data_IF_546637866554
#
_entry.id   IF_546637866554
#
_cell.length_a   1.000
_cell.length_b   1.000
_cell.length_c   1.000
_cell.angle_alpha   90.00
_cell.angle_beta   90.00
_cell.angle_gamma   90.00
#
_symmetry.space_group_name_H-M   'P 1'
#
loop_
_entity.id
_entity.type
_entity.pdbx_description
1 polymer ?
#
# COMPACT_ATOMS: atom_id res chain seq x y z
N UNK A 1 28.65 -7.50 -9.58
CA UNK A 1 28.20 -6.16 -9.14
C UNK A 1 27.17 -6.20 -8.75
N UNK A 2 26.34 -6.13 -7.91
CA UNK A 2 24.87 -6.09 -7.39
C UNK A 2 25.27 -4.22 -7.61
N UNK A 3 24.18 -3.84 -8.29
CA UNK A 3 24.15 -2.20 -8.94
C UNK A 3 23.35 -1.83 -7.52
N UNK A 4 23.10 -1.16 -6.56
CA UNK A 4 21.98 -0.70 -5.26
C UNK A 4 21.17 0.45 -6.12
N UNK A 5 20.19 -0.13 -6.38
CA UNK A 5 18.75 0.82 -6.97
C UNK A 5 18.16 1.14 -5.63
N UNK A 6 18.19 2.58 -5.84
CA UNK A 6 17.62 3.26 -4.91
C UNK A 6 16.17 2.30 -4.70
N UNK A 7 15.60 1.60 -3.72
CA UNK A 7 14.19 0.87 -3.41
C UNK A 7 13.36 2.39 -3.38
N UNK A 8 12.62 2.47 -4.56
CA UNK A 8 11.34 3.74 -4.41
C UNK A 8 10.20 3.46 -5.56
N UNK A 9 9.44 3.43 -5.59
CA UNK A 9 8.36 2.88 -6.51
C UNK A 9 7.66 3.95 -7.15
N UNK A 10 8.37 4.50 -8.19
CA UNK A 10 7.87 6.02 -9.05
C UNK A 10 7.17 5.44 -10.22
N UNK A 11 5.99 5.34 -10.26
CA UNK A 11 4.90 5.09 -11.27
C UNK A 11 5.10 5.82 -12.16
N UNK A 12 5.31 7.12 -12.04
CA UNK A 12 5.40 8.22 -13.07
C UNK A 12 6.85 7.83 -14.20
N UNK A 13 8.35 7.81 -13.60
CA UNK A 13 9.00 7.37 -14.27
C UNK A 13 8.83 5.70 -15.04
N UNK A 14 8.37 4.76 -14.39
CA UNK A 14 7.67 3.61 -15.16
C UNK A 14 7.06 3.80 -16.08
N UNK A 15 5.91 4.68 -16.31
CA UNK A 15 5.00 5.05 -16.99
C UNK A 15 6.02 5.43 -18.52
N UNK A 16 6.85 6.16 -18.19
CA UNK A 16 7.52 7.31 -19.26
C UNK A 16 9.23 6.05 -20.17
N UNK A 17 9.14 4.92 -19.13
CA UNK A 17 9.84 3.99 -19.46
C UNK A 17 9.40 2.93 -20.21
N UNK A 18 8.11 2.87 -19.80
CA UNK A 18 7.28 2.05 -20.62
C UNK A 18 7.10 2.66 -22.58
N UNK A 19 6.17 4.22 -22.17
CA UNK A 19 6.11 4.42 -23.38
C UNK A 19 7.88 4.57 -24.37
N UNK A 20 8.85 4.91 -23.71
CA UNK A 20 10.01 5.02 -24.45
C UNK A 20 10.40 3.62 -25.48
N UNK A 21 10.37 2.95 -24.77
CA UNK A 21 10.34 1.36 -25.64
C UNK A 21 9.14 0.53 -26.16
N UNK A 22 7.86 1.07 -25.97
CA UNK A 22 6.97 0.84 -26.85
C UNK A 22 7.03 1.59 -28.18
N UNK A 23 7.66 2.64 -27.92
CA UNK A 23 8.01 3.74 -29.16
C UNK A 23 9.42 2.62 -30.07
N UNK A 24 10.39 2.35 -28.88
CA UNK A 24 10.98 1.50 -29.94
C UNK A 24 10.67 -0.19 -30.47
N UNK A 25 9.89 -0.70 -30.00
CA UNK A 25 9.22 -1.86 -30.09
C UNK A 25 8.32 -1.42 -31.89
N UNK A 26 7.55 -0.18 -32.18
CA UNK A 26 7.24 0.03 -32.91
C UNK A 26 8.02 1.00 -34.04
N UNK A 27 9.31 1.00 -33.62
CA UNK A 27 10.36 0.66 -35.05
C UNK A 27 10.16 2.82 -34.88
N UNK A 28 9.43 3.55 -34.30
CA UNK A 28 9.47 5.18 -34.26
C UNK A 28 10.85 6.20 -34.04
N UNK A 29 12.04 4.71 -33.33
CA UNK A 29 12.94 5.91 -32.49
C UNK A 29 13.97 4.62 -32.66
N UNK A 30 15.28 5.17 -33.25
CA UNK A 30 16.49 4.52 -32.91
C UNK A 30 17.00 3.95 -31.54
N UNK A 31 17.76 2.84 -31.59
CA UNK A 31 18.07 2.30 -30.05
C UNK A 31 19.06 3.29 -29.73
N UNK A 32 20.03 3.71 -30.17
CA UNK A 32 20.53 5.45 -29.46
C UNK A 32 20.00 6.54 -29.08
N UNK A 33 18.71 6.67 -29.69
CA UNK A 33 18.00 7.86 -29.40
C UNK A 33 16.95 7.11 -28.09
N UNK A 34 16.69 5.63 -28.00
CA UNK A 34 16.15 5.26 -26.72
C UNK A 34 16.84 4.78 -25.32
N UNK A 35 18.18 4.99 -26.09
CA UNK A 35 19.15 4.89 -24.67
C UNK A 35 19.31 6.17 -24.12
N UNK A 36 19.42 7.28 -24.68
CA UNK A 36 19.66 8.76 -24.47
C UNK A 36 18.34 9.32 -23.88
N UNK A 37 17.05 8.74 -23.94
CA UNK A 37 15.62 8.78 -23.49
C UNK A 37 15.50 7.99 -21.80
N UNK A 38 16.42 6.90 -22.31
CA UNK A 38 16.22 6.17 -21.05
C UNK A 38 17.27 6.63 -19.85
N UNK A 39 18.61 7.19 -20.11
CA UNK A 39 19.05 7.72 -19.35
C UNK A 39 18.67 9.27 -18.73
N UNK A 40 17.89 10.22 -19.87
CA UNK A 40 17.38 11.11 -18.68
C UNK A 40 16.25 10.88 -18.19
N UNK A 41 15.22 9.74 -17.91
CA UNK A 41 14.41 9.31 -17.22
C UNK A 41 14.92 9.13 -16.24
N UNK A 42 15.96 8.10 -15.89
CA UNK A 42 16.93 7.97 -14.40
C UNK A 42 17.09 8.56 -14.04
N UNK A 43 17.68 9.65 -14.60
CA UNK A 43 18.62 11.09 -13.98
C UNK A 43 17.60 12.58 -13.89
N UNK A 44 16.43 12.16 -13.95
CA UNK A 44 15.43 12.85 -13.89
C UNK A 44 14.84 13.04 -12.66
N UNK A 45 14.59 14.32 -11.79
CA UNK A 45 14.22 14.66 -10.41
C UNK A 45 13.31 13.81 -10.10
N UNK A 46 12.78 13.44 -9.24
CA UNK A 46 11.73 12.66 -8.62
C UNK A 46 10.39 13.67 -9.07
N UNK A 47 9.02 12.69 -9.21
CA UNK A 47 8.06 13.38 -9.76
C UNK A 47 7.12 13.65 -8.91
N UNK A 48 7.32 13.85 -7.21
CA UNK A 48 6.81 14.78 -6.35
C UNK A 48 7.70 15.09 -5.47
N UNK A 49 7.90 16.39 -4.76
CA UNK A 49 8.60 17.06 -4.27
C UNK A 49 8.35 16.30 -2.60
N UNK A 50 8.93 17.39 -2.07
CA UNK A 50 9.36 16.80 -0.75
C UNK A 50 7.93 17.30 0.30
N UNK A 51 7.60 18.44 -0.02
CA UNK A 51 6.07 18.54 0.53
C UNK A 51 4.96 18.19 0.41
N UNK A 52 5.00 17.32 -1.07
CA UNK A 52 4.05 16.71 -1.75
C UNK A 52 4.22 15.47 -1.26
N UNK A 53 4.73 14.91 -0.98
CA UNK A 53 5.45 13.38 -0.37
C UNK A 53 4.98 14.00 1.29
N UNK A 54 5.07 15.07 2.25
CA UNK A 54 5.26 15.09 3.33
C UNK A 54 2.70 15.01 3.13
N UNK A 55 2.57 15.50 2.38
CA UNK A 55 0.87 15.67 2.52
C UNK A 55 0.20 14.79 2.45
N UNK A 56 0.96 13.64 1.23
CA UNK A 56 0.60 12.46 1.12
C UNK A 56 0.77 11.62 2.00
N UNK A 57 1.58 11.39 2.60
CA UNK A 57 1.48 10.66 3.77
C UNK A 57 0.48 11.00 5.22
N UNK A 58 0.56 12.55 5.17
CA UNK A 58 -0.38 12.93 6.55
C UNK A 58 -2.18 12.62 5.92
N UNK A 59 -2.52 12.80 4.13
CA UNK A 59 -3.40 12.88 3.63
C UNK A 59 -3.71 11.06 3.98
N UNK A 60 -2.56 10.03 3.68
CA UNK A 60 -2.91 8.55 3.33
C UNK A 60 -3.52 8.11 5.11
N UNK A 61 -2.93 8.37 6.28
CA UNK A 61 -3.34 8.36 7.28
C UNK A 61 -4.68 8.85 7.96
N UNK A 62 -4.82 9.89 7.71
CA UNK A 62 -6.30 10.84 7.65
C UNK A 62 -7.66 9.78 7.24
N UNK A 63 -6.93 9.68 6.22
CA UNK A 63 -8.53 9.02 5.35
C UNK A 63 -8.16 7.44 5.60
N UNK A 64 -7.28 7.25 5.86
CA UNK A 64 -7.12 5.49 6.45
C UNK A 64 -7.36 5.43 7.49
N UNK A 65 -7.59 6.09 8.33
CA UNK A 65 -8.28 5.68 9.51
C UNK A 65 -9.62 5.70 9.72
N UNK A 66 -10.46 6.67 9.26
CA UNK A 66 -12.05 6.53 9.47
C UNK A 66 -12.10 5.95 7.86
N UNK A 67 -11.40 5.21 6.99
CA UNK A 67 -12.15 4.70 6.44
C UNK A 67 -11.75 3.06 6.58
N UNK A 68 -10.77 2.75 6.89
CA UNK A 68 -10.18 1.16 6.64
C UNK A 68 -10.47 0.65 8.08
N UNK A 69 -10.24 0.97 8.99
CA UNK A 69 -10.46 1.00 10.50
C UNK A 69 -11.15 1.62 11.36
N UNK A 70 -12.18 2.25 10.46
CA UNK A 70 -13.12 2.78 11.29
C UNK A 70 -13.21 3.59 12.53
N UNK A 71 -12.28 4.03 12.59
CA UNK A 71 -11.58 5.43 13.49
C UNK A 71 -12.78 6.84 13.69
N UNK A 72 -12.70 7.44 14.47
CA UNK A 72 -13.57 8.79 14.46
C UNK A 72 -12.79 9.12 14.19
N UNK A 73 -13.51 11.06 14.03
CA UNK A 73 -12.59 12.14 13.60
C UNK A 73 -11.69 11.95 14.33
N UNK A 74 -11.41 12.22 15.68
CA UNK A 74 -10.13 12.92 16.35
C UNK A 74 -9.52 11.69 16.05
N UNK A 75 -9.51 9.98 16.11
CA UNK A 75 -8.72 9.21 15.43
C UNK A 75 -7.67 10.03 14.12
N UNK A 76 -9.08 10.34 13.28
CA UNK A 76 -8.48 10.51 12.00
C UNK A 76 -7.86 11.71 11.78
N UNK A 77 -7.99 12.71 12.81
CA UNK A 77 -7.10 13.83 13.18
C UNK A 77 -5.59 13.59 13.43
N UNK A 78 -5.61 12.56 14.64
CA UNK A 78 -4.47 12.54 15.46
C UNK A 78 -3.47 11.45 14.53
N UNK A 79 -4.18 10.40 13.47
CA UNK A 79 -3.49 9.56 12.38
C UNK A 79 -2.63 10.27 11.34
N UNK A 80 -3.59 11.68 11.34
CA UNK A 80 -3.13 12.44 9.99
C UNK A 80 -1.69 13.51 10.90
N UNK A 81 -1.61 13.71 11.72
CA UNK A 81 -0.66 14.29 12.56
C UNK A 81 0.72 13.89 13.03
N UNK A 82 0.16 12.07 13.03
CA UNK A 82 0.94 11.51 13.18
C UNK A 82 1.79 10.16 11.66
N UNK A 83 0.75 11.01 11.02
CA UNK A 83 1.46 10.75 9.24
C UNK A 83 2.34 11.71 8.85
N UNK A 84 2.05 13.14 9.22
CA UNK A 84 3.31 14.02 8.73
C UNK A 84 4.37 13.96 9.37
N UNK A 85 4.29 13.40 10.74
CA UNK A 85 5.93 13.28 11.14
C UNK A 85 6.42 11.73 10.48
N UNK A 86 5.60 10.62 10.78
CA UNK A 86 6.60 9.47 9.86
C UNK A 86 6.95 10.01 8.18
N UNK A 87 5.83 10.69 7.28
CA UNK A 87 6.58 11.77 6.25
C UNK A 87 8.01 12.53 6.68
N UNK A 88 7.84 13.26 7.46
CA UNK A 88 9.35 14.01 7.50
C UNK A 88 10.25 12.94 8.41
N UNK A 89 10.44 11.94 8.96
CA UNK A 89 10.75 10.58 9.27
C UNK A 89 11.10 10.06 7.58
N UNK A 90 10.63 9.66 6.99
CA UNK A 90 11.24 9.35 5.93
C UNK A 90 11.41 10.25 5.14
N UNK A 91 11.74 11.50 4.46
CA UNK A 91 12.16 12.75 4.11
C UNK A 91 13.55 12.54 4.68
N UNK A 92 13.56 12.12 5.98
CA UNK A 92 15.37 12.50 6.27
C UNK A 92 16.20 11.56 6.00
N UNK A 93 15.43 10.00 6.10
CA UNK A 93 15.78 8.99 6.01
C UNK A 93 16.43 8.66 4.65
N UNK A 94 15.67 9.61 3.44
CA UNK A 94 16.03 9.53 2.28
C UNK A 94 16.96 10.59 2.03
N UNK A 95 17.66 11.35 2.77
CA UNK A 95 18.79 12.22 2.83
C UNK A 95 19.98 11.45 3.54
N UNK A 96 19.76 10.54 4.92
CA UNK A 96 20.31 9.85 5.61
C UNK A 96 20.63 7.96 5.15
N UNK A 97 20.75 7.54 4.26
CA UNK A 97 21.07 5.93 4.14
C UNK A 97 20.84 5.45 5.00
N UNK A 98 21.99 5.67 6.00
CA UNK A 98 22.15 4.98 7.88
C UNK A 98 20.43 5.25 8.25
N UNK A 99 20.08 6.60 8.62
CA UNK A 99 19.20 6.42 8.91
C UNK A 99 17.67 5.13 8.27
N UNK A 100 17.98 5.15 7.02
CA UNK A 100 17.00 4.83 6.50
C UNK A 100 16.60 3.01 6.45
N UNK A 101 17.64 2.60 7.30
CA UNK A 101 18.11 0.64 7.28
C UNK A 101 16.89 0.58 8.74
N UNK A 102 16.73 1.63 9.49
CA UNK A 102 16.74 1.23 10.69
C UNK A 102 14.70 2.81 10.92
N UNK A 103 14.79 3.03 9.96
CA UNK A 103 13.36 4.16 9.56
C UNK A 103 12.09 3.60 10.13
N UNK A 104 11.89 2.25 9.39
CA UNK A 104 10.85 1.62 9.48
C UNK A 104 10.32 1.49 11.46
N UNK A 105 11.54 0.64 11.90
CA UNK A 105 11.20 0.32 13.55
C UNK A 105 11.14 1.68 14.30
N UNK A 106 12.05 2.75 13.90
CA UNK A 106 12.05 4.03 14.73
C UNK A 106 10.53 4.87 14.37
N UNK A 107 9.80 4.63 13.52
CA UNK A 107 8.61 5.27 13.18
C UNK A 107 8.08 4.47 13.67
N UNK A 108 7.70 3.13 13.73
CA UNK A 108 7.31 2.38 14.31
C UNK A 108 7.24 2.62 15.95
N UNK A 109 7.99 2.48 16.41
CA UNK A 109 8.18 2.60 18.26
C UNK A 109 7.52 4.11 18.30
N UNK A 110 7.82 5.23 17.63
CA UNK A 110 7.22 6.56 18.23
C UNK A 110 5.82 7.03 17.75
N UNK A 111 5.51 6.37 16.78
CA UNK A 111 3.98 6.34 16.34
C UNK A 111 3.33 5.48 17.35
N UNK A 112 3.74 4.07 18.42
CA UNK A 112 3.16 3.39 19.13
C UNK A 112 3.40 4.59 20.42
N UNK A 113 4.54 5.07 21.03
CA UNK A 113 4.61 6.00 22.03
C UNK A 113 3.05 7.03 21.95
N UNK A 114 3.31 7.91 20.73
CA UNK A 114 2.46 9.15 21.05
C UNK A 114 1.14 8.68 21.03
N UNK A 115 0.62 7.19 20.32
CA UNK A 115 -0.78 6.81 20.29
C UNK A 115 -0.67 6.75 21.50
N UNK A 116 -0.31 5.66 22.76
CA UNK A 116 -0.56 5.45 24.55
C UNK A 116 -0.32 6.25 24.92
N UNK A 117 -0.26 7.72 24.37
CA UNK A 117 -0.02 8.84 25.27
C UNK A 117 -1.20 9.04 25.58
N UNK A 118 -2.17 9.45 24.07
CA UNK A 118 -3.41 9.81 23.65
C UNK A 118 -4.08 8.74 23.98
N UNK A 119 -4.17 7.98 24.70
CA UNK A 119 -5.23 6.66 25.12
C UNK A 119 -6.20 6.99 25.29
N UNK A 120 -6.65 8.51 26.07
CA UNK A 120 -7.84 8.30 27.10
C UNK A 120 -9.00 9.53 26.03
N UNK A 121 -8.39 9.46 24.60
CA UNK A 121 -9.01 10.25 23.52
C UNK A 121 -8.94 9.64 21.80
N UNK A 122 -8.16 8.63 21.86
CA UNK A 122 -7.73 7.90 20.59
C UNK A 122 -8.12 5.91 20.61
N UNK A 123 -8.68 5.50 19.73
CA UNK A 123 -8.25 4.07 19.22
C UNK A 123 -6.94 3.44 19.09
N UNK A 124 -6.22 3.29 19.84
CA UNK A 124 -4.66 2.72 19.64
C UNK A 124 -4.20 2.07 18.01
N UNK A 125 -5.56 1.10 18.26
CA UNK A 125 -5.31 0.10 16.44
C UNK A 125 -5.50 1.23 15.70
N UNK A 126 -6.38 2.12 15.51
CA UNK A 126 -6.68 2.94 14.51
C UNK A 126 -5.99 3.79 13.95
N UNK A 127 -5.33 4.28 14.90
CA UNK A 127 -4.01 5.48 14.82
C UNK A 127 -3.21 4.81 14.46
N UNK A 128 -2.40 3.85 15.14
CA UNK A 128 -1.20 3.46 14.96
C UNK A 128 -0.87 2.89 13.53
N UNK A 129 -2.01 1.92 13.11
CA UNK A 129 -2.41 1.31 11.99
C UNK A 129 -1.93 1.92 10.73
N UNK A 130 -2.80 3.12 10.51
CA UNK A 130 -3.03 4.08 9.84
C UNK A 130 -2.18 5.26 9.76
N UNK A 131 -1.63 5.67 10.91
CA UNK A 131 -0.30 6.45 10.84
C UNK A 131 0.94 5.38 10.00
N UNK A 132 1.21 4.64 10.12
CA UNK A 132 2.19 3.57 9.35
C UNK A 132 1.82 2.83 8.18
N UNK A 133 0.39 3.42 6.85
CA UNK A 133 -0.15 3.06 6.63
C UNK A 133 0.82 2.24 4.99
N UNK A 134 1.16 3.40 4.80
CA UNK A 134 1.90 3.60 3.64
C UNK A 134 3.05 2.58 3.69
N UNK A 135 3.71 2.06 4.99
CA UNK A 135 4.49 0.82 5.39
C UNK A 135 4.35 -0.20 4.98
N UNK A 136 3.06 -0.17 5.51
CA UNK A 136 2.12 -1.74 5.42
C UNK A 136 2.86 -2.62 4.08
N UNK A 137 3.48 -4.06 4.58
CA UNK A 137 3.86 -5.03 3.47
C UNK A 137 2.86 -5.18 2.14
N UNK A 138 1.77 -4.41 2.21
CA UNK A 138 0.53 -5.67 1.33
C UNK A 138 0.63 -5.77 0.25
N UNK A 139 1.46 -4.51 -0.80
CA UNK A 139 1.57 -4.55 -1.90
C UNK A 139 2.77 -5.75 -2.27
N UNK A 140 3.54 -5.52 -1.39
CA UNK A 140 4.64 -6.08 -2.03
C UNK A 140 4.18 -7.60 -1.77
N UNK A 141 3.46 -8.06 -0.48
CA UNK A 141 3.27 -9.32 -0.10
C UNK A 141 2.44 -9.91 -1.55
N UNK A 142 1.26 -9.08 -2.37
CA UNK A 142 0.62 -9.44 -3.31
C UNK A 142 1.29 -9.68 -4.61
N UNK A 143 2.22 -9.05 -4.87
CA UNK A 143 3.03 -9.00 -6.03
C UNK A 143 4.13 -10.62 -5.48
N UNK A 144 4.73 -10.36 -4.51
CA UNK A 144 5.28 -11.80 -4.15
C UNK A 144 4.46 -12.67 -4.61
N UNK A 145 2.95 -13.07 -4.42
CA UNK A 145 2.08 -14.38 -4.36
C UNK A 145 1.81 -14.23 -6.09
N UNK A 146 1.23 -13.07 -6.61
CA UNK A 146 1.49 -12.90 -8.24
C UNK A 146 2.43 -13.51 -8.77
N UNK A 147 3.85 -13.33 -8.11
CA UNK A 147 4.78 -13.93 -8.91
C UNK A 147 5.35 -15.38 -8.80
N UNK A 148 4.74 -15.76 -7.81
CA UNK A 148 4.84 -17.61 -7.39
C UNK A 148 3.55 -18.34 -8.11
N UNK A 149 2.81 -17.61 -8.76
CA UNK A 149 1.62 -18.05 -9.33
C UNK A 149 1.70 -17.96 -10.40
N UNK A 150 2.48 -16.86 -11.68
CA UNK A 150 3.62 -16.42 -12.43
C UNK A 150 4.73 -17.78 -12.60
N UNK A 151 5.04 -18.60 -11.72
CA UNK A 151 6.16 -19.36 -11.64
C UNK A 151 7.42 -18.75 -12.09
N UNK A 152 7.23 -17.16 -11.49
CA UNK A 152 8.68 -16.95 -10.84
C UNK A 152 8.81 -17.26 -9.25
N UNK A 153 8.89 -18.75 -9.27
CA UNK A 153 9.22 -18.68 -7.76
C UNK A 153 10.35 -17.94 -6.64
N UNK A 154 11.78 -17.90 -7.36
CA UNK A 154 12.50 -17.77 -6.44
C UNK A 154 12.14 -16.11 -6.11
N UNK A 155 12.02 -15.17 -7.11
CA UNK A 155 11.85 -13.59 -6.90
C UNK A 155 10.62 -13.45 -5.78
N UNK A 156 9.06 -14.23 -5.98
CA UNK A 156 8.49 -14.30 -5.38
C UNK A 156 8.49 -14.58 -4.05
N UNK A 157 9.31 -16.10 -3.54
CA UNK A 157 9.12 -16.66 -2.45
C UNK A 157 10.16 -15.44 -1.44
N UNK A 158 11.11 -15.03 -1.90
CA UNK A 158 12.11 -14.12 -1.55
C UNK A 158 11.26 -12.60 -1.07
N UNK A 159 10.65 -12.01 -2.12
CA UNK A 159 9.32 -11.08 -1.53
C UNK A 159 9.01 -11.43 -0.59
N UNK A 160 8.09 -12.64 -0.87
CA UNK A 160 7.15 -12.84 0.63
C UNK A 160 7.58 -13.19 1.75
N UNK A 161 8.78 -13.77 1.84
CA UNK A 161 9.45 -13.93 3.43
C UNK A 161 10.46 -12.39 3.38
N UNK A 162 10.45 -11.90 3.07
CA UNK A 162 10.79 -10.44 3.34
C UNK A 162 9.31 -9.54 3.71
N UNK A 163 8.73 -9.46 3.04
CA UNK A 163 7.22 -8.75 3.34
C UNK A 163 6.60 -9.60 5.29
N UNK A 164 6.67 -10.87 5.25
CA UNK A 164 6.36 -11.37 6.34
C UNK A 164 7.23 -10.79 7.71
N UNK A 165 8.64 -10.69 7.67
CA UNK A 165 10.09 -10.64 8.34
C UNK A 165 9.55 -9.10 8.60
N UNK A 166 9.22 -8.11 7.51
CA UNK A 166 8.64 -6.86 7.56
C UNK A 166 7.59 -6.18 8.41
N UNK A 167 6.55 -7.38 8.09
CA UNK A 167 5.25 -6.80 9.21
C UNK A 167 5.48 -7.37 10.71
N UNK A 168 6.52 -8.21 11.02
CA UNK A 168 6.88 -8.42 12.72
C UNK A 168 8.01 -7.55 13.14
N UNK A 169 8.80 -6.63 11.78
CA UNK A 169 9.62 -5.65 11.99
C UNK A 169 8.77 -4.47 12.67
N UNK A 170 7.76 -4.01 12.06
CA UNK A 170 6.51 -3.09 12.27
C UNK A 170 6.15 -3.20 13.60
N UNK A 171 5.46 -4.68 14.00
CA UNK A 171 4.82 -5.11 14.80
C UNK A 171 5.87 -4.92 16.12
N UNK A 172 6.78 -5.42 16.16
CA UNK A 172 7.59 -5.33 17.03
C UNK A 172 8.10 -3.75 17.37
N UNK A 173 8.23 -2.73 16.74
CA UNK A 173 8.48 -1.44 16.62
C UNK A 173 7.16 -0.88 16.90
N UNK A 174 5.85 -1.20 17.21
CA UNK A 174 4.52 -1.03 17.84
C UNK A 174 4.73 -1.33 19.54
N UNK A 175 5.15 -2.87 19.40
CA UNK A 175 4.99 -3.28 21.08
C UNK A 175 6.32 -2.77 21.77
N UNK A 176 7.29 -2.35 21.33
CA UNK A 176 8.92 -1.49 21.86
C UNK A 176 8.28 -0.34 22.68
N UNK A 177 7.09 0.78 21.47
CA UNK A 177 6.68 1.76 21.75
C UNK A 177 5.54 1.49 22.83
N UNK A 178 4.69 0.60 22.63
CA UNK A 178 3.68 0.45 24.05
C UNK A 178 4.34 0.08 25.14
N UNK A 179 5.11 -1.05 25.26
CA UNK A 179 5.73 -1.40 26.54
C UNK A 179 6.67 -0.29 27.26
N UNK A 180 7.74 0.48 26.08
CA UNK A 180 7.91 1.83 26.98
C UNK A 180 7.06 2.82 27.93
N UNK A 181 6.14 3.03 27.24
CA UNK A 181 5.19 4.03 27.75
C UNK A 181 4.25 2.95 28.40
N UNK A 182 3.89 2.13 28.73
CA UNK A 182 3.37 1.04 29.80
C UNK A 182 4.45 1.43 31.01
N UNK A 183 5.69 1.00 30.88
CA UNK A 183 6.54 1.79 31.89
C UNK A 183 6.55 2.77 32.73
N UNK A 184 5.99 3.99 31.71
CA UNK A 184 5.96 5.54 32.13
C UNK A 184 4.53 5.34 33.19
N UNK A 185 3.56 4.68 32.73
CA UNK A 185 2.32 4.97 33.08
C UNK A 185 1.29 3.91 33.06
N UNK A 186 1.75 2.68 33.96
CA UNK A 186 1.16 1.80 34.49
C UNK A 186 -0.59 1.12 34.22
N UNK A 187 -1.20 2.44 34.39
CA UNK A 187 -2.54 2.53 34.73
C UNK A 187 -3.47 2.66 33.32
N UNK A 188 -2.35 2.58 32.10
CA UNK A 188 -2.91 3.13 31.15
C UNK A 188 -3.22 1.98 30.04
N UNK A 189 -4.89 1.84 29.94
CA UNK A 189 -5.47 0.32 28.97
C UNK A 189 -5.07 0.53 27.70
N UNK A 190 -4.56 -0.66 27.12
CA UNK A 190 -3.64 -1.30 26.11
C UNK A 190 -4.17 -0.27 24.63
N UNK A 191 -5.15 -0.55 24.06
CA UNK A 191 -6.83 -0.25 23.30
C UNK A 191 -7.01 1.35 23.46
N UNK A 192 -6.93 1.82 24.44
CA UNK A 192 -7.10 3.34 24.66
C UNK A 192 -8.93 3.49 24.59
N UNK A 193 -9.59 4.54 24.51
CA UNK A 193 -10.92 4.83 24.35
C UNK A 193 -11.15 4.94 22.39
N UNK A 194 -12.20 3.73 21.99
CA UNK A 194 -12.41 3.82 20.76
C UNK A 194 -13.81 4.21 20.82
N UNK A 195 -14.09 5.30 20.36
CA UNK A 195 -15.60 6.04 20.06
C UNK A 195 -16.42 5.73 18.82
N UNK A 196 -17.84 6.00 19.06
CA UNK A 196 -18.28 5.75 17.71
C UNK A 196 -17.67 5.99 16.31
N UNK A 197 -17.47 5.32 14.93
CA UNK A 197 -16.88 5.14 13.98
C UNK A 197 -17.84 6.42 13.40
N UNK A 198 -16.90 7.10 12.37
CA UNK A 198 -17.54 7.66 11.48
C UNK A 198 -18.25 7.68 10.48
N UNK A 199 -19.55 8.37 10.32
CA UNK A 199 -21.16 7.67 8.94
C UNK A 199 -20.48 7.64 7.55
N UNK A 200 -21.08 6.98 7.37
CA UNK A 200 -20.57 5.98 5.88
C UNK A 200 -20.75 7.47 4.62
N UNK A 201 -21.45 8.00 4.92
CA UNK A 201 -21.47 9.44 3.95
C UNK A 201 -20.07 10.00 3.74
N UNK A 202 -19.20 9.95 4.81
CA UNK A 202 -18.15 10.75 4.65
C UNK A 202 -16.93 9.73 3.57
N UNK A 203 -17.58 8.66 3.97
CA UNK A 203 -16.30 7.25 2.95
C UNK A 203 -16.34 7.99 1.56
N UNK A 204 -17.66 8.72 0.66
CA UNK A 204 -17.69 9.46 -0.38
C UNK A 204 -16.49 10.29 -0.51
N UNK A 205 -16.33 11.74 -0.17
CA UNK A 205 -15.35 12.43 0.35
C UNK A 205 -13.68 12.00 0.68
N UNK A 206 -13.50 11.46 1.17
CA UNK A 206 -12.44 11.01 1.96
C UNK A 206 -12.07 9.88 1.11
N UNK A 207 -12.29 8.85 0.31
CA UNK A 207 -11.75 7.82 -0.61
C UNK A 207 -11.24 8.35 -1.56
N UNK A 208 -11.19 9.48 -2.36
CA UNK A 208 -10.25 10.46 -3.53
C UNK A 208 -9.17 10.54 -2.68
N UNK A 209 -9.21 11.54 -1.34
CA UNK A 209 -8.14 11.95 -0.54
C UNK A 209 -7.42 10.43 -0.64
N UNK A 210 -7.56 9.43 0.06
CA UNK A 210 -6.75 8.24 0.82
C UNK A 210 -5.89 7.70 -0.84
N UNK A 211 -7.03 7.75 -1.69
CA UNK A 211 -6.59 7.19 -3.26
C UNK A 211 -5.49 7.89 -3.99
N UNK A 212 -5.97 9.58 -3.90
CA UNK A 212 -4.75 10.40 -4.41
C UNK A 212 -3.32 10.60 -3.25
N UNK A 213 -3.45 10.86 -2.32
CA UNK A 213 -2.19 10.72 -1.27
C UNK A 213 -1.14 9.10 -1.42
N UNK A 214 -2.25 8.39 -1.49
CA UNK A 214 -1.40 6.91 -1.76
C UNK A 214 -0.76 6.91 -3.05
N UNK A 215 -1.40 7.61 -4.28
CA UNK A 215 -0.70 7.53 -5.84
C UNK A 215 0.27 8.41 -5.70
N UNK A 216 0.32 9.56 -4.80
CA UNK A 216 1.71 10.62 -4.66
C UNK A 216 3.12 9.92 -3.68
N UNK A 217 2.40 8.79 -3.11
CA UNK A 217 3.66 8.47 -2.69
C UNK A 217 4.14 7.52 -3.63
N UNK A 218 3.54 6.72 -4.50
CA UNK A 218 4.25 6.39 -5.52
C UNK A 218 4.55 7.26 -6.64
N UNK A 219 4.60 8.46 -6.09
CA UNK A 219 5.25 9.45 -7.42
C UNK A 219 3.83 9.26 -8.58
N UNK A 220 3.03 9.19 -8.55
CA UNK A 220 2.48 9.09 -10.08
C UNK A 220 2.10 10.57 -10.20
N UNK A 221 1.96 10.30 -12.10
CA UNK A 221 1.68 11.60 -12.72
C UNK A 221 0.14 12.10 -12.18
N UNK A 222 -0.06 13.42 -12.41
CA UNK A 222 -1.27 14.16 -11.97
C UNK A 222 -2.10 13.78 -12.84
N UNK A 223 -2.21 13.37 -14.24
CA UNK A 223 -2.82 12.92 -15.01
C UNK A 223 -3.50 11.60 -14.79
N UNK A 224 -2.93 10.77 -14.61
CA UNK A 224 -2.72 9.25 -13.81
C UNK A 224 -3.51 9.13 -12.25
N UNK A 225 -4.07 10.14 -11.37
CA UNK A 225 -4.67 10.25 -10.27
C UNK A 225 -6.07 10.02 -10.38
N UNK A 226 -6.84 10.57 -11.42
CA UNK A 226 -8.46 10.62 -11.87
C UNK A 226 -8.68 9.10 -11.92
N UNK A 227 -7.73 8.36 -13.02
CA UNK A 227 -7.84 6.78 -13.42
C UNK A 227 -7.27 5.74 -12.04
N UNK A 228 -6.50 6.25 -11.04
CA UNK A 228 -6.23 5.53 -10.17
C UNK A 228 -7.48 5.97 -9.45
N UNK A 229 -7.94 6.66 -8.86
CA UNK A 229 -9.18 7.27 -7.83
C UNK A 229 -10.00 6.64 -8.67
N UNK A 230 -10.99 6.21 -9.36
CA UNK A 230 -11.81 5.83 -10.31
C UNK A 230 -11.54 3.82 -9.90
N UNK A 231 -10.23 3.48 -9.97
CA UNK A 231 -10.10 1.88 -9.69
C UNK A 231 -10.30 1.90 -8.81
N UNK A 232 -9.86 2.56 -7.28
CA UNK A 232 -9.70 2.27 -5.95
C UNK A 232 -11.04 2.34 -5.81
N UNK A 233 -12.06 3.47 -6.28
CA UNK A 233 -13.50 3.55 -6.01
C UNK A 233 -14.54 1.82 -6.22
N UNK A 234 -13.45 1.60 -7.61
CA UNK A 234 -14.49 0.31 -7.63
C UNK A 234 -13.65 -0.71 -6.95
N UNK A 235 -12.38 -0.60 -6.79
CA UNK A 235 -12.53 -1.59 -5.63
C UNK A 235 -12.85 -1.69 -3.96
N UNK A 236 -12.88 -0.53 -3.26
CA UNK A 236 -13.62 -0.46 -2.17
C UNK A 236 -15.11 -0.34 -2.21
N UNK A 237 -15.37 0.33 -2.88
CA UNK A 237 -17.39 0.13 -3.18
C UNK A 237 -17.30 -1.48 -3.55
N UNK A 238 -17.21 -2.97 -4.10
CA UNK A 238 -17.66 -3.81 -4.62
C UNK A 238 -16.79 -4.45 -3.45
N UNK A 239 -15.68 -4.06 -2.02
CA UNK A 239 -15.63 -4.54 -0.83
C UNK A 239 -16.47 -4.27 0.48
N UNK A 240 -16.84 -3.41 0.01
CA UNK A 240 -17.93 -2.51 1.23
C UNK A 240 -19.57 -3.21 1.09
N UNK A 241 -20.02 -3.43 -0.42
CA UNK A 241 -21.24 -4.02 -0.58
C UNK A 241 -21.06 -5.50 -0.51
N UNK A 242 -19.97 -6.02 -1.02
CA UNK A 242 -19.85 -7.58 -1.01
C UNK A 242 -20.10 -8.22 0.36
N UNK A 243 -18.96 -7.29 1.23
CA UNK A 243 -19.01 -7.82 2.56
C UNK A 243 -19.97 -7.99 3.67
N UNK A 244 -20.76 -7.38 2.77
CA UNK A 244 -22.43 -7.46 3.78
C UNK A 244 -23.27 -8.69 3.10
N UNK A 245 -22.57 -9.59 1.85
CA UNK A 245 -23.43 -10.15 1.44
C UNK A 245 -22.95 -11.96 1.63
N UNK A 246 -20.98 -11.64 1.81
CA UNK A 246 -20.66 -13.05 1.63
C UNK A 246 -19.32 -12.71 3.01
N UNK A 247 -19.84 -13.65 4.16
CA UNK A 247 -19.40 -13.26 5.03
C UNK A 247 -17.01 -14.02 4.92
N UNK A 248 -17.05 -14.85 3.91
CA UNK A 248 -15.93 -15.38 3.25
C UNK A 248 -15.40 -14.13 2.47
N UNK A 249 -14.29 -13.10 3.05
CA UNK A 249 -13.31 -12.28 3.08
C UNK A 249 -12.66 -12.89 1.67
N UNK A 250 -11.66 -13.75 1.80
CA UNK A 250 -11.26 -14.40 0.53
C UNK A 250 -11.66 -14.55 -1.09
N UNK A 251 -13.23 -15.00 -1.08
CA UNK A 251 -14.29 -14.73 -1.96
C UNK A 251 -14.81 -13.08 -2.48
N UNK A 252 -15.10 -12.28 -1.50
CA UNK A 252 -15.10 -11.12 -1.84
C UNK A 252 -13.77 -10.19 -2.38
N UNK A 253 -12.69 -10.42 -1.89
CA UNK A 253 -11.17 -10.14 -2.49
C UNK A 253 -11.20 -10.76 -3.92
N UNK A 254 -11.35 -11.80 -4.11
CA UNK A 254 -11.00 -11.97 -5.45
C UNK A 254 -11.90 -11.51 -6.83
N UNK A 255 -13.51 -11.41 -6.34
CA UNK A 255 -14.42 -10.33 -6.90
C UNK A 255 -13.77 -9.09 -6.83
N UNK A 256 -13.30 -8.49 -6.15
CA UNK A 256 -12.39 -7.13 -5.69
C UNK A 256 -11.71 -6.75 -7.01
N UNK A 257 -10.92 -7.69 -6.92
CA UNK A 257 -9.26 -7.76 -7.75
C UNK A 257 -9.71 -8.23 -9.06
N UNK A 258 -10.28 -8.94 -9.31
CA UNK A 258 -11.10 -9.17 -10.69
C UNK A 258 -11.36 -8.27 -11.40
N UNK A 259 -12.17 -7.14 -10.92
CA UNK A 259 -13.37 -5.84 -11.35
C UNK A 259 -12.44 -4.74 -11.35
N UNK A 260 -11.16 -4.89 -10.32
CA UNK A 260 -10.10 -3.73 -10.57
C UNK A 260 -9.21 -4.19 -11.51
N UNK A 261 -8.85 -5.33 -11.47
CA UNK A 261 -7.93 -5.54 -12.70
C UNK A 261 -8.55 -5.61 -14.01
N UNK A 262 -10.08 -5.63 -14.38
CA UNK A 262 -10.78 -5.30 -15.44
C UNK A 262 -10.97 -3.67 -15.49
N UNK A 263 -10.53 -3.39 -14.92
CA UNK A 263 -10.73 -1.35 -15.53
C UNK A 263 -9.83 -1.24 -15.43
N UNK A 264 -8.38 -1.72 -15.12
CA UNK A 264 -7.18 -1.11 -15.34
C UNK A 264 -6.56 -1.49 -16.63
N UNK A 265 -7.22 -3.18 -16.96
CA UNK A 265 -6.88 -3.38 -18.51
C UNK A 265 -7.64 -2.55 -19.66
N UNK A 266 -9.11 -1.81 -19.29
CA UNK A 266 -10.03 -1.37 -19.93
C UNK A 266 -9.18 0.49 -20.27
N UNK A 267 -8.67 0.84 -19.12
CA UNK A 267 -8.64 2.10 -18.93
C UNK A 267 -7.31 2.35 -19.79
N UNK A 268 -6.49 1.07 -20.34
CA UNK A 268 -5.13 1.15 -21.13
C UNK A 268 -5.81 1.02 -22.39
N UNK A 269 -7.13 0.83 -22.64
CA UNK A 269 -7.48 1.29 -24.09
C UNK A 269 -7.93 2.77 -24.36
N UNK A 270 -8.65 3.51 -23.67
CA UNK A 270 -8.93 4.46 -23.46
C UNK A 270 -7.99 5.39 -22.98
N UNK A 271 -7.68 5.39 -22.13
CA UNK A 271 -6.76 6.29 -21.74
C UNK A 271 -5.30 6.32 -22.06
N UNK A 272 -4.91 5.21 -22.84
CA UNK A 272 -3.14 4.89 -23.43
C UNK A 272 -2.35 5.05 -21.89
N UNK A 273 -3.03 4.67 -20.77
CA UNK A 273 -2.07 4.66 -19.65
C UNK A 273 -1.41 3.14 -19.44
N UNK A 274 -0.65 2.83 -19.20
CA UNK A 274 -0.12 1.83 -18.52
C UNK A 274 -1.03 1.06 -17.42
N UNK A 275 -1.47 -0.44 -17.36
CA UNK A 275 -2.58 -1.18 -16.74
C UNK A 275 -1.95 -0.84 -15.15
N UNK A 276 -0.82 -1.25 -14.94
CA UNK A 276 -0.09 -0.93 -13.93
C UNK A 276 -0.50 0.23 -12.71
N UNK A 277 -0.20 1.35 -12.96
CA UNK A 277 -0.33 2.69 -12.55
C UNK A 277 -1.76 2.63 -12.07
N UNK A 278 -3.02 2.34 -12.60
CA UNK A 278 -4.30 2.35 -11.38
C UNK A 278 -4.13 1.11 -10.80
N UNK A 279 -4.11 -0.12 -11.13
CA UNK A 279 -3.56 -1.52 -10.59
C UNK A 279 -2.84 -0.95 -9.37
N UNK A 280 -2.00 -0.06 -9.00
CA UNK A 280 -1.13 -0.27 -7.80
C UNK A 280 -2.13 0.10 -6.48
N UNK A 281 -2.79 1.21 -7.11
CA UNK A 281 -3.47 1.86 -6.21
C UNK A 281 -4.89 1.27 -6.00
N UNK A 282 -5.14 0.76 -6.75
CA UNK A 282 -6.37 -0.01 -6.34
C UNK A 282 -6.20 -1.50 -5.40
N UNK A 283 -4.99 -2.42 -5.99
CA UNK A 283 -4.60 -3.39 -4.89
C UNK A 283 -4.42 -2.97 -3.66
N UNK A 284 -3.50 -1.84 -3.45
CA UNK A 284 -3.37 -0.96 -2.45
C UNK A 284 -4.20 -0.92 -1.05
N UNK A 285 -5.33 -0.93 -1.87
CA UNK A 285 -6.62 -0.84 -0.77
C UNK A 285 -7.22 -2.29 -0.56
N UNK A 286 -7.10 -2.98 -1.00
CA UNK A 286 -7.66 -5.05 -1.11
C UNK A 286 -6.21 -5.58 -0.26
N UNK A 287 -5.00 -5.02 0.08
CA UNK A 287 -4.08 -6.58 0.38
C UNK A 287 -4.16 -5.96 1.77
N UNK A 288 -4.02 -7.38 2.65
CA UNK A 288 -3.77 -7.91 3.83
C UNK A 288 -2.87 -6.94 4.41
N UNK A 289 -2.17 -5.89 4.18
CA UNK A 289 -1.12 -5.74 5.27
C UNK A 289 -1.58 -5.47 6.33
N UNK A 290 -2.53 -4.68 6.89
CA UNK A 290 -2.70 -4.54 8.09
C UNK A 290 -3.24 -5.16 8.63
N UNK A 291 -3.90 -6.36 8.26
CA UNK A 291 -3.91 -7.59 9.24
C UNK A 291 -2.65 -8.36 9.70
N UNK A 292 -1.96 -8.10 8.77
CA UNK A 292 -0.60 -8.55 9.14
C UNK A 292 0.35 -8.07 10.28
N UNK A 293 0.48 -6.99 10.41
CA UNK A 293 0.92 -5.99 11.54
C UNK A 293 0.23 -5.91 12.69
N UNK A 294 -1.34 -6.36 12.86
CA UNK A 294 -2.11 -6.35 13.50
C UNK A 294 -1.81 -7.44 14.52
N UNK A 295 -1.84 -8.94 13.29
CA UNK A 295 -1.90 -10.21 13.95
C UNK A 295 -0.34 -10.32 14.65
N UNK A 296 0.69 -10.08 13.71
CA UNK A 296 2.12 -10.14 14.70
C UNK A 296 1.92 -9.32 15.96
N UNK A 297 1.33 -7.84 15.84
CA UNK A 297 1.72 -6.87 17.31
C UNK A 297 0.71 -8.09 18.26
N UNK A 298 -0.76 -8.78 17.48
CA UNK A 298 -1.24 -9.36 18.40
C UNK A 298 -0.67 -10.43 19.56
N UNK A 299 0.46 -11.08 18.58
CA UNK A 299 0.98 -12.50 18.71
C UNK A 299 2.23 -11.96 19.93
N UNK A 300 2.64 -10.98 19.76
CA UNK A 300 3.71 -10.35 20.41
C UNK A 300 3.34 -9.48 22.23
N UNK A 301 1.73 -9.04 21.68
CA UNK A 301 1.43 -9.29 23.06
C UNK A 301 0.95 -9.95 23.79
N UNK A 302 1.07 -10.92 23.56
CA UNK A 302 0.53 -12.76 24.01
C UNK A 302 -1.25 -12.57 24.40
N UNK A 303 -1.88 -11.62 24.04
CA UNK A 303 -3.35 -11.42 24.49
C UNK A 303 -4.06 -12.19 23.92
N UNK A 304 -3.41 -13.07 22.80
CA UNK A 304 -5.06 -13.92 21.98
C UNK A 304 -4.33 -15.18 21.48
N UNK A 305 -4.15 -16.48 20.84
CA UNK A 305 -3.88 -17.70 20.48
C UNK A 305 -4.92 -17.97 19.13
N UNK A 306 -6.06 -16.63 19.16
CA UNK A 306 -6.98 -16.73 18.54
C UNK A 306 -6.54 -16.30 17.18
N UNK A 307 -5.22 -15.19 17.16
CA UNK A 307 -4.76 -14.22 16.12
C UNK A 307 -3.51 -14.45 15.53
N UNK A 308 -2.89 -15.82 16.08
CA UNK A 308 -1.90 -16.83 15.82
C UNK A 308 -1.86 -17.37 13.88
N UNK A 309 -3.06 -17.39 13.18
CA UNK A 309 -3.05 -17.63 12.24
C UNK A 309 -2.86 -16.55 11.13
N UNK A 310 -2.72 -15.56 11.41
CA UNK A 310 -2.44 -14.37 10.62
C UNK A 310 -2.29 -14.63 9.47
N UNK A 311 -0.38 -14.93 9.45
CA UNK A 311 0.07 -15.54 8.24
C UNK A 311 -0.67 -16.08 7.18
N UNK A 312 -1.44 -16.84 7.56
CA UNK A 312 -2.16 -17.88 6.47
C UNK A 312 -3.05 -16.76 6.09
N UNK A 313 -4.12 -16.08 6.83
CA UNK A 313 -5.07 -15.44 6.70
C UNK A 313 -4.74 -14.44 5.81
N UNK A 314 -3.55 -13.72 5.53
CA UNK A 314 -2.51 -13.29 4.72
C UNK A 314 -2.90 -13.72 3.45
N UNK A 315 -1.88 -15.28 3.73
CA UNK A 315 -1.75 -15.79 2.35
C UNK A 315 -3.18 -15.88 1.54
N UNK A 316 -3.87 -16.72 2.06
CA UNK A 316 -5.16 -17.14 1.55
C UNK A 316 -5.55 -15.44 0.76
N UNK A 317 -5.70 -14.12 1.60
CA UNK A 317 -6.34 -13.06 0.80
C UNK A 317 -5.28 -13.12 -0.49
N UNK A 318 -4.00 -12.95 -0.85
CA UNK A 318 -3.13 -12.47 -1.47
C UNK A 318 -3.35 -13.79 -2.62
N UNK A 319 -3.58 -14.75 -2.26
CA UNK A 319 -4.15 -15.60 -3.45
C UNK A 319 -5.05 -15.49 -3.61
N UNK A 320 -6.40 -14.88 -2.92
CA UNK A 320 -8.03 -14.89 -3.53
C UNK A 320 -7.07 -13.36 -4.88
N UNK A 321 -6.55 -12.40 -4.45
CA UNK A 321 -6.91 -11.15 -5.35
C UNK A 321 -5.53 -11.69 -6.38
N UNK A 322 -4.84 -12.65 -6.44
CA UNK A 322 -4.09 -13.21 -7.44
C UNK A 322 -5.25 -13.88 -9.01
N UNK A 323 -6.00 -14.79 -8.00
CA UNK A 323 -6.63 -15.42 -8.69
C UNK A 323 -7.60 -14.67 -9.87
N UNK A 324 -8.29 -13.38 -8.97
CA UNK A 324 -8.99 -12.52 -9.37
C UNK A 324 -8.05 -11.48 -10.71
N UNK A 325 -7.15 -11.19 -10.15
CA UNK A 325 -6.10 -10.37 -11.06
C UNK A 325 -5.40 -11.45 -12.61
N UNK A 326 -5.26 -12.89 -12.52
CA UNK A 326 -4.86 -13.61 -14.13
C UNK A 326 -6.69 -13.78 -14.14
N UNK A 327 -7.72 -13.65 -13.72
CA UNK A 327 -8.94 -14.25 -14.40
C UNK A 327 -9.39 -13.12 -15.26
N UNK A 328 -9.27 -11.70 -15.05
CA UNK A 328 -9.26 -10.50 -15.39
C UNK A 328 -8.22 -10.15 -17.09
N UNK A 329 -7.33 -10.73 -16.63
CA UNK A 329 -5.88 -10.28 -17.58
C UNK A 329 -6.58 -11.80 -18.42
N UNK A 330 -6.96 -12.60 -18.10
CA UNK A 330 -7.19 -14.00 -19.41
C UNK A 330 -8.40 -13.88 -20.09
N UNK A 331 -9.45 -12.89 -19.51
CA UNK A 331 -10.73 -12.67 -20.13
C UNK A 331 -10.32 -11.02 -21.74
N UNK A 332 -9.13 -10.43 -21.08
CA UNK A 332 -8.87 -9.40 -22.04
C UNK A 332 -7.82 -9.51 -22.91
N UNK A 333 -7.20 -10.42 -22.54
CA UNK A 333 -5.44 -10.97 -23.94
C UNK A 333 -6.24 -12.16 -24.53
N UNK A 334 -7.43 -12.51 -24.69
CA UNK A 334 -7.49 -14.13 -25.04
C UNK A 334 -6.39 -15.04 -25.78
N UNK A 335 -5.95 -13.83 -26.44
CA UNK A 335 -4.75 -14.29 -27.44
C UNK A 335 -3.70 -14.43 -27.33
N UNK A 336 -3.21 -14.15 -26.09
CA UNK A 336 -1.20 -14.05 -25.69
C UNK A 336 -0.37 -13.37 -26.58
N UNK A 337 -0.19 -12.64 -26.61
CA UNK A 337 0.87 -11.70 -27.23
C UNK A 337 1.84 -11.82 -26.17
N UNK A 338 2.71 -12.45 -26.53
CA UNK A 338 3.99 -12.88 -25.56
C UNK A 338 4.60 -11.88 -25.08
N UNK A 339 4.97 -10.56 -25.65
CA UNK A 339 5.72 -9.39 -25.37
C UNK A 339 5.05 -8.73 -25.05
N UNK A 340 3.83 -8.56 -24.68
CA UNK A 340 2.75 -6.96 -24.32
C UNK A 340 2.31 -7.24 -22.71
N UNK A 341 2.40 -8.33 -21.81
CA UNK A 341 1.91 -8.38 -20.88
C UNK A 341 2.59 -8.75 -20.00
N UNK A 342 4.42 -8.66 -20.02
CA UNK A 342 5.30 -8.37 -19.31
C UNK A 342 5.67 -7.09 -19.02
N UNK A 343 4.57 -6.05 -19.73
CA UNK A 343 5.10 -4.57 -19.08
C UNK A 343 3.62 -4.17 -18.55
N UNK A 344 2.30 -4.82 -18.44
CA UNK A 344 1.51 -4.23 -18.03
C UNK A 344 1.33 -5.01 -16.70
N UNK A 345 2.09 -5.70 -16.37
CA UNK A 345 1.69 -6.23 -15.00
C UNK A 345 2.82 -6.06 -14.15
#
# INVERSE_FOLDING_TARGET
>A
MMVKTPQGFDTGKIGQVNAIVNAFFKKTISLDNCLCSLDEVVNAPLTCGCLTTLLAFAGSSFAGSALMFHGSWIDAAVSGALGLFVGMLFTLASEYPIYGRIFEISASVMVAIIARALHQYVCFTSVAVSAILILLPGYGMTLAVMEISARHITTGTVRLVYAVVYAFMLAYGLQVGSTVYSAINPDAPDEGTCRDPVSPWFYIPLLPVLSISISMCFGSSKKQWLSQTFCAAIGFSLCYFMSQVIPDAHIVGSIASFAVSLYSNVALKFLGEAPLAPMCVGITLLVPGSIGVKGAYALLHQDDVSHSLFPLQMLTIALGLSVGLFAAAMIVYPSGKRYSLYISL
#
